data_IF_299900380960
#
_entry.id   IF_299900380960
#
_cell.length_a   1.000
_cell.length_b   1.000
_cell.length_c   1.000
_cell.angle_alpha   90.00
_cell.angle_beta   90.00
_cell.angle_gamma   90.00
#
_symmetry.space_group_name_H-M   'P 1'
#
loop_
_entity.id
_entity.type
_entity.pdbx_description
1 polymer ?
#
# COMPACT_ATOMS: atom_id res chain seq x y z
N UNK A 1 -13.06 11.50 11.94
CA UNK A 1 -13.30 10.12 11.86
C UNK A 1 -13.13 9.63 12.62
N UNK A 2 -13.10 8.13 13.34
CA UNK A 2 -12.30 7.37 13.95
C UNK A 2 -11.07 7.02 13.44
N UNK A 3 -10.24 6.40 14.16
CA UNK A 3 -8.59 6.19 13.64
C UNK A 3 -8.59 4.83 12.78
N UNK A 4 -7.77 5.25 11.63
CA UNK A 4 -8.09 4.07 10.82
C UNK A 4 -6.88 3.76 10.14
N UNK A 5 -5.50 4.12 11.00
CA UNK A 5 -4.09 3.60 11.11
C UNK A 5 -3.32 4.38 12.55
N UNK A 6 -2.32 3.88 13.42
CA UNK A 6 -1.77 4.11 14.32
C UNK A 6 -0.14 4.36 13.59
N UNK A 7 0.01 3.96 12.62
CA UNK A 7 0.94 4.29 12.10
C UNK A 7 0.56 5.67 11.29
N UNK A 8 2.02 6.71 11.97
CA UNK A 8 2.03 7.99 10.89
C UNK A 8 2.27 8.13 9.26
N UNK A 9 3.25 6.72 8.79
CA UNK A 9 3.74 6.58 7.59
C UNK A 9 2.65 6.92 6.49
N UNK A 10 1.26 6.06 7.39
CA UNK A 10 0.03 6.00 6.63
C UNK A 10 -0.92 6.64 6.50
N UNK A 11 -0.64 7.92 7.16
CA UNK A 11 -1.74 8.96 6.99
C UNK A 11 -1.75 10.04 5.71
N UNK A 12 -0.28 10.19 5.19
CA UNK A 12 -0.44 11.10 3.82
C UNK A 12 -0.36 10.63 3.04
N UNK A 13 -0.08 10.91 2.13
CA UNK A 13 0.03 10.62 0.01
C UNK A 13 0.56 9.26 -0.24
N UNK A 14 -0.13 7.93 -0.22
CA UNK A 14 0.31 6.81 -0.34
C UNK A 14 1.51 6.71 -0.94
N UNK A 15 2.59 5.80 -0.78
CA UNK A 15 3.63 5.88 -1.61
C UNK A 15 4.22 3.94 -1.08
N UNK A 16 4.56 3.46 -2.00
CA UNK A 16 5.34 2.05 -2.59
C UNK A 16 6.37 1.45 -1.42
N UNK A 17 7.29 3.06 -0.99
CA UNK A 17 8.12 2.35 0.04
C UNK A 17 7.71 1.92 1.37
N UNK A 18 6.31 2.71 1.80
CA UNK A 18 5.99 2.47 3.01
C UNK A 18 4.55 1.58 3.26
N UNK A 19 4.20 1.03 1.96
CA UNK A 19 3.57 -0.19 1.88
C UNK A 19 1.83 0.23 2.16
N UNK A 20 1.95 1.82 1.84
CA UNK A 20 0.70 2.42 2.05
C UNK A 20 -0.87 1.86 0.59
N UNK A 21 -1.19 0.93 1.02
CA UNK A 21 -2.21 0.07 0.44
C UNK A 21 -3.23 -0.02 1.73
N UNK A 22 -4.49 0.50 1.65
CA UNK A 22 -5.37 0.92 2.76
C UNK A 22 -6.87 0.82 1.95
N UNK A 23 -7.47 0.35 1.89
CA UNK A 23 -9.16 0.28 1.84
C UNK A 23 -9.32 0.13 3.15
N UNK A 24 -10.36 0.99 3.46
CA UNK A 24 -11.28 0.82 4.70
C UNK A 24 -12.36 1.76 5.03
N UNK A 25 -13.73 1.24 5.26
CA UNK A 25 -14.45 1.36 6.20
C UNK A 25 -14.64 2.53 7.43
N UNK A 26 -14.84 3.56 7.48
CA UNK A 26 -14.57 4.36 8.70
C UNK A 26 -15.70 4.78 8.91
N UNK A 27 -15.67 5.22 10.36
CA UNK A 27 -16.86 5.99 10.76
C UNK A 27 -16.60 7.04 11.42
N UNK A 28 -17.61 7.95 12.27
CA UNK A 28 -17.63 9.55 12.91
C UNK A 28 -16.83 10.47 12.09
N UNK A 29 -16.62 10.07 10.86
CA UNK A 29 -16.39 11.67 9.81
C UNK A 29 -17.07 12.38 10.13
N UNK A 30 -16.34 13.69 10.10
CA UNK A 30 -16.30 14.97 10.30
C UNK A 30 -16.12 15.87 8.76
N UNK A 31 -16.90 16.37 8.22
CA UNK A 31 -16.80 17.29 6.93
C UNK A 31 -17.08 18.34 7.06
N UNK A 32 -16.27 19.35 7.21
CA UNK A 32 -16.40 20.55 6.61
C UNK A 32 -15.81 21.13 5.38
N UNK A 33 -16.67 22.02 5.00
CA UNK A 33 -16.08 22.65 3.38
C UNK A 33 -16.62 24.22 3.69
N UNK A 34 -15.44 25.32 2.91
CA UNK A 34 -15.62 26.70 2.63
C UNK A 34 -17.07 26.75 1.98
N UNK A 35 -17.78 27.68 2.22
CA UNK A 35 -19.35 27.69 1.98
C UNK A 35 -19.97 27.47 0.10
N UNK A 36 -20.51 25.93 0.20
CA UNK A 36 -20.90 25.75 -1.07
C UNK A 36 -19.90 26.57 -2.22
N UNK A 37 -19.16 26.47 -3.07
CA UNK A 37 -18.76 26.78 -4.54
C UNK A 37 -19.60 26.12 -5.14
N UNK A 38 -20.19 27.34 -5.78
CA UNK A 38 -21.72 26.95 -6.48
C UNK A 38 -21.42 25.73 -7.93
N UNK A 39 -22.44 24.43 -7.58
CA UNK A 39 -21.92 23.25 -8.30
C UNK A 39 -20.93 22.01 -7.98
N UNK A 40 -20.48 22.33 -7.00
CA UNK A 40 -19.36 21.68 -6.41
C UNK A 40 -19.21 21.03 -4.79
N UNK A 41 -20.81 20.11 -4.20
CA UNK A 41 -20.94 20.28 -2.86
C UNK A 41 -20.46 19.25 -2.41
N UNK A 42 -19.89 19.20 -1.37
CA UNK A 42 -19.59 18.04 -0.55
C UNK A 42 -20.85 18.19 0.99
N UNK A 43 -21.37 16.86 1.50
CA UNK A 43 -22.14 16.76 2.30
C UNK A 43 -21.43 17.44 3.61
N UNK A 44 -21.29 17.95 4.12
CA UNK A 44 -20.82 18.54 5.61
C UNK A 44 -21.82 18.17 6.87
N UNK A 45 -21.03 17.54 7.56
CA UNK A 45 -21.28 16.96 8.91
C UNK A 45 -20.50 16.45 10.32
N UNK A 46 -20.71 16.48 11.34
CA UNK A 46 -20.38 15.35 12.06
C UNK A 46 -20.57 14.12 12.37
N UNK A 47 -20.08 13.07 13.12
CA UNK A 47 -20.58 12.19 13.78
C UNK A 47 -20.67 11.04 12.24
N UNK A 48 -20.38 11.32 10.76
CA UNK A 48 -21.14 10.66 9.46
C UNK A 48 -21.03 9.37 9.35
N UNK A 49 -21.25 7.76 9.65
CA UNK A 49 -21.30 6.60 9.71
C UNK A 49 -20.50 5.74 8.67
N UNK A 50 -20.92 6.28 7.47
CA UNK A 50 -20.41 5.60 6.28
C UNK A 50 -19.47 6.41 5.08
N UNK A 51 -18.65 6.44 5.75
CA UNK A 51 -16.78 6.07 4.66
C UNK A 51 -16.39 5.04 4.66
N UNK A 52 -15.34 5.31 3.55
CA UNK A 52 -14.35 4.57 2.88
C UNK A 52 -13.20 5.39 3.03
N UNK A 53 -12.02 4.85 2.79
CA UNK A 53 -11.05 5.54 2.64
C UNK A 53 -10.32 4.21 1.60
N UNK A 54 -9.73 5.35 0.38
CA UNK A 54 -8.97 3.97 -0.77
C UNK A 54 -7.97 4.72 -1.28
N UNK A 55 -6.52 4.33 -0.18
CA UNK A 55 -5.06 5.16 -0.28
C UNK A 55 -4.11 3.90 -1.17
N UNK A 56 -3.98 4.15 -2.58
CA UNK A 56 -2.46 3.05 -2.65
C UNK A 56 -2.14 3.80 -3.49
N UNK A 57 -0.45 3.41 -3.71
CA UNK A 57 0.15 4.09 -5.08
C UNK A 57 0.00 3.49 -6.05
N UNK A 58 -1.02 2.17 -6.23
CA UNK A 58 -0.87 1.40 -7.26
C UNK A 58 -2.18 1.37 -8.81
N UNK A 59 -1.81 0.64 -9.31
CA UNK A 59 -3.56 0.67 -10.25
C UNK A 59 -4.63 0.44 -9.34
N UNK A 60 -5.88 0.67 -9.99
CA UNK A 60 -6.68 0.36 -9.31
C UNK A 60 -7.81 0.35 -10.61
N UNK A 61 -8.74 -0.67 -10.11
CA UNK A 61 -10.09 -0.86 -11.19
C UNK A 61 -11.31 -1.02 -10.32
N UNK A 62 -12.72 -0.87 -11.11
CA UNK A 62 -14.15 -0.29 -10.55
C UNK A 62 -14.60 -1.66 -9.79
N UNK A 63 -14.15 -2.19 -9.40
CA UNK A 63 -14.57 -3.41 -8.72
C UNK A 63 -14.73 -3.42 -7.43
N UNK A 64 -16.02 -3.67 -6.81
CA UNK A 64 -16.54 -3.60 -5.72
C UNK A 64 -15.87 -5.06 -4.57
N UNK A 65 -14.60 -4.93 -4.69
CA UNK A 65 -14.41 -6.28 -3.98
C UNK A 65 -14.73 -6.43 -2.45
N UNK A 66 -14.57 -5.80 -1.90
CA UNK A 66 -14.64 -5.12 -0.21
C UNK A 66 -16.20 -4.79 0.10
N UNK A 67 -17.13 -5.09 -0.82
CA UNK A 67 -18.21 -5.12 -1.08
C UNK A 67 -18.97 -3.93 -0.17
N UNK A 68 -18.51 -2.23 -0.79
CA UNK A 68 -19.26 -1.48 0.17
C UNK A 68 -19.96 -0.68 -0.53
N UNK A 69 -21.38 -0.63 0.48
CA UNK A 69 -22.70 -0.56 0.15
C UNK A 69 -22.73 0.71 -1.36
N UNK A 70 -23.76 0.69 -2.29
CA UNK A 70 -23.87 2.00 -2.97
C UNK A 70 -23.22 1.40 -4.01
N UNK A 71 -21.62 0.88 -4.00
CA UNK A 71 -20.19 1.17 -4.90
C UNK A 71 -20.67 0.41 -6.16
N UNK A 72 -20.25 0.63 -7.31
CA UNK A 72 -20.13 0.08 -8.45
C UNK A 72 -19.35 -0.75 -8.56
N UNK A 73 -19.37 -1.69 -9.74
CA UNK A 73 -18.46 -2.82 -10.24
C UNK A 73 -18.30 -2.11 -11.29
N UNK A 74 -18.79 -1.16 -12.44
CA UNK A 74 -18.31 -1.05 -13.56
C UNK A 74 -18.19 0.97 -13.52
N UNK A 75 -18.11 1.54 -11.88
CA UNK A 75 -17.56 3.25 -12.37
C UNK A 75 -16.26 2.82 -10.85
N UNK A 76 -16.16 3.93 -11.83
CA UNK A 76 -14.79 4.15 -10.72
C UNK A 76 -15.51 5.00 -9.56
N UNK A 77 -15.88 4.28 -8.34
CA UNK A 77 -16.47 5.44 -6.90
C UNK A 77 -16.05 4.94 -5.60
N UNK A 78 -16.46 4.87 -4.35
CA UNK A 78 -16.58 4.71 -3.23
C UNK A 78 -15.85 2.94 -2.74
N UNK A 79 -16.02 2.14 -4.25
CA UNK A 79 -15.57 0.69 -3.81
C UNK A 79 -14.95 0.24 -4.71
N UNK A 80 -13.57 0.86 -5.23
CA UNK A 80 -12.76 0.60 -6.45
C UNK A 80 -12.18 -0.19 -5.51
N UNK A 81 -11.53 -1.35 -6.26
CA UNK A 81 -10.63 -2.18 -6.07
C UNK A 81 -9.46 -1.92 -6.58
N UNK A 82 -8.26 -2.48 -5.47
CA UNK A 82 -6.58 -2.27 -6.23
C UNK A 82 -6.19 -3.26 -6.56
N UNK A 83 -5.62 -3.44 -7.82
CA UNK A 83 -4.64 -4.08 -8.90
C UNK A 83 -3.33 -3.83 -8.10
N UNK A 84 -3.13 -5.52 -7.54
CA UNK A 84 -2.14 -6.30 -6.48
C UNK A 84 -1.08 -6.36 -6.99
N UNK A 85 -1.18 -6.20 -8.65
CA UNK A 85 0.40 -7.11 -9.77
C UNK A 85 1.00 -5.31 -9.21
N UNK A 86 0.50 -4.20 -10.10
CA UNK A 86 0.92 -2.67 -10.51
C UNK A 86 1.31 -2.54 -8.67
N UNK A 87 2.28 -2.42 -8.23
CA UNK A 87 2.66 -1.84 -6.70
C UNK A 87 2.72 -0.74 -6.67
N UNK A 88 3.25 -0.16 -7.91
CA UNK A 88 3.60 1.74 -8.16
C UNK A 88 2.93 1.96 -9.75
N UNK A 89 2.10 2.32 -9.67
CA UNK A 89 0.85 2.52 -10.87
C UNK A 89 0.17 4.30 -11.29
N UNK A 90 -1.13 4.39 -11.40
CA UNK A 90 -1.64 5.59 -10.87
C UNK A 90 -1.98 6.22 -9.81
N UNK A 91 -2.01 5.52 -8.92
CA UNK A 91 -2.28 6.23 -6.83
C UNK A 91 -3.50 6.79 -6.72
N UNK A 92 -3.92 6.43 -5.73
CA UNK A 92 -5.16 6.93 -5.14
C UNK A 92 -5.21 7.43 -4.08
N UNK A 93 -5.83 8.62 -3.72
CA UNK A 93 -6.12 9.02 -1.96
C UNK A 93 -7.23 9.22 -2.18
N UNK A 94 -8.11 8.70 -1.81
CA UNK A 94 -9.38 8.93 -2.01
C UNK A 94 -10.33 8.83 -0.54
N UNK A 95 -11.14 9.55 -0.23
CA UNK A 95 -12.02 9.79 1.05
C UNK A 95 -13.46 10.02 0.59
N UNK A 96 -14.59 9.14 0.83
CA UNK A 96 -15.87 8.91 0.24
C UNK A 96 -16.62 8.84 1.35
N UNK A 97 -17.90 9.74 1.43
CA UNK A 97 -19.19 9.52 1.97
C UNK A 97 -19.77 8.30 1.20
N UNK A 98 -19.46 7.15 1.22
CA UNK A 98 -20.78 5.85 0.13
C UNK A 98 -21.99 6.04 0.48
N UNK A 99 -22.95 6.52 2.03
CA UNK A 99 -24.34 6.56 2.12
C UNK A 99 -24.59 7.91 1.41
N UNK A 100 -24.02 8.53 0.87
CA UNK A 100 -24.42 9.66 0.39
C UNK A 100 -23.76 9.60 -1.25
N UNK A 101 -23.09 8.38 -1.60
CA UNK A 101 -22.66 8.02 -3.00
C UNK A 101 -22.08 9.37 -3.05
N UNK A 102 -20.94 9.51 -2.58
CA UNK A 102 -20.28 11.48 -2.86
C UNK A 102 -18.97 10.82 -2.45
N UNK A 103 -17.61 11.06 -3.70
CA UNK A 103 -16.49 11.24 -2.71
C UNK A 103 -16.09 12.34 -2.43
N UNK A 104 -15.60 12.86 -0.83
CA UNK A 104 -15.81 13.96 -0.16
C UNK A 104 -14.15 14.70 -1.15
N UNK A 105 -13.09 13.94 -1.29
CA UNK A 105 -12.04 14.47 -0.86
C UNK A 105 -11.03 13.19 -2.40
N UNK A 106 -10.74 14.03 -3.38
CA UNK A 106 -9.92 13.29 -4.18
C UNK A 106 -8.39 13.33 -4.70
N UNK A 107 -7.46 12.70 -4.43
CA UNK A 107 -5.91 13.19 -4.87
C UNK A 107 -5.52 12.00 -5.74
N UNK A 108 -5.26 11.82 -7.39
CA UNK A 108 -5.30 10.63 -7.78
C UNK A 108 -3.69 11.16 -8.61
N UNK A 109 -3.59 9.63 -9.48
CA UNK A 109 -2.02 9.97 -10.39
C UNK A 109 -1.37 10.19 -10.26
N UNK A 110 -0.69 10.24 -8.55
CA UNK A 110 1.02 10.58 -8.20
C UNK A 110 1.58 9.64 -8.50
N UNK A 111 1.38 8.55 -8.46
CA UNK A 111 2.37 6.99 -8.74
C UNK A 111 3.40 7.01 -9.79
N UNK A 112 3.59 6.49 -10.75
CA UNK A 112 4.61 5.86 -11.48
C UNK A 112 3.98 6.40 -13.23
N UNK A 113 2.99 6.53 -13.13
CA UNK A 113 2.36 6.78 -14.23
C UNK A 113 2.92 7.49 -15.24
N UNK A 114 3.26 9.07 -14.87
CA UNK A 114 4.14 10.02 -15.18
C UNK A 114 3.06 11.70 -15.90
N UNK A 115 1.78 10.89 -15.30
CA UNK A 115 0.84 11.64 -15.84
C UNK A 115 0.84 12.85 -14.98
N UNK A 116 -0.34 13.78 -14.74
CA UNK A 116 -0.22 15.37 -13.87
C UNK A 116 -1.30 14.48 -13.19
N UNK A 117 -1.11 15.10 -11.89
CA UNK A 117 -2.12 14.26 -10.53
C UNK A 117 -3.56 15.53 -10.94
N UNK A 118 -4.66 14.44 -10.65
CA UNK A 118 -5.84 14.75 -10.22
C UNK A 118 -6.02 15.06 -8.98
N UNK A 119 -6.90 16.01 -8.97
CA UNK A 119 -7.38 16.61 -7.35
C UNK A 119 -9.10 16.45 -7.94
N UNK A 120 -9.59 16.51 -6.26
CA UNK A 120 -10.91 16.72 -6.59
C UNK A 120 -11.22 16.85 -5.36
N UNK A 121 -12.76 17.91 -4.90
CA UNK A 121 -13.38 17.64 -3.94
C UNK A 121 -14.81 17.55 -4.51
N UNK A 122 -15.55 16.80 -3.73
CA UNK A 122 -17.36 16.55 -3.69
C UNK A 122 -17.17 15.78 -5.02
N UNK A 123 -18.36 15.18 -5.60
CA UNK A 123 -18.28 13.95 -6.67
C UNK A 123 -17.97 14.94 -8.26
N UNK A 124 -16.84 14.37 -9.16
CA UNK A 124 -16.66 14.77 -10.35
C UNK A 124 -17.81 15.74 -11.30
N UNK A 125 -18.04 16.95 -11.52
CA UNK A 125 -18.75 17.21 -12.20
C UNK A 125 -19.13 16.67 -13.83
N UNK A 126 -20.02 16.76 -14.11
CA UNK A 126 -20.42 15.98 -15.87
C UNK A 126 -21.29 14.91 -15.71
N UNK A 127 -21.61 14.41 -17.00
CA UNK A 127 -22.41 13.54 -17.12
C UNK A 127 -21.43 12.10 -17.55
N UNK A 128 -20.57 12.10 -16.41
CA UNK A 128 -19.81 11.09 -16.76
C UNK A 128 -20.29 9.75 -15.81
N UNK A 129 -20.01 8.75 -15.65
CA UNK A 129 -20.34 7.74 -14.47
C UNK A 129 -20.19 7.23 -13.68
N UNK A 130 -18.80 7.75 -14.00
CA UNK A 130 -17.82 7.96 -12.49
C UNK A 130 -18.19 8.57 -11.74
N UNK A 131 -18.39 8.80 -10.47
CA UNK A 131 -18.59 9.95 -9.54
C UNK A 131 -17.58 10.20 -8.49
N UNK A 132 -16.39 9.40 -9.06
CA UNK A 132 -14.91 10.32 -8.30
C UNK A 132 -14.17 10.85 -9.02
N UNK A 133 -13.14 11.07 -8.97
CA UNK A 133 -12.03 11.59 -9.79
C UNK A 133 -11.12 11.28 -10.67
N UNK A 134 -11.37 9.74 -10.39
CA UNK A 134 -10.59 9.02 -11.34
C UNK A 134 -10.52 9.06 -12.64
N UNK A 135 -9.05 9.29 -13.52
CA UNK A 135 -8.11 10.16 -14.68
C UNK A 135 -8.45 11.40 -15.01
N UNK A 136 -9.18 12.17 -13.71
CA UNK A 136 -8.93 13.97 -13.90
C UNK A 136 -7.10 13.84 -13.76
N UNK A 137 -6.58 15.04 -14.71
CA UNK A 137 -5.54 15.34 -14.60
C UNK A 137 -4.87 16.71 -14.65
N UNK A 138 -6.24 17.47 -14.19
CA UNK A 138 -6.38 18.26 -13.28
C UNK A 138 -5.67 19.74 -12.41
N UNK A 139 -4.33 18.72 -12.56
CA UNK A 139 -3.58 19.43 -11.25
C UNK A 139 -3.09 20.80 -11.48
N UNK A 140 -2.78 21.01 -12.84
CA UNK A 140 -2.28 22.14 -13.71
C UNK A 140 -2.85 23.30 -13.47
N UNK A 141 -4.10 23.18 -13.18
CA UNK A 141 -5.16 24.38 -13.04
C UNK A 141 -5.62 25.53 -11.65
N UNK A 142 -5.06 24.51 -11.25
CA UNK A 142 -4.82 25.03 -9.53
C UNK A 142 -3.01 25.79 -9.42
N UNK A 143 -2.76 27.24 -8.93
CA UNK A 143 -2.05 27.58 -8.85
C UNK A 143 -1.19 27.79 -7.18
N UNK A 144 -2.08 26.91 -6.36
CA UNK A 144 -1.33 26.96 -4.94
C UNK A 144 -2.48 25.28 -4.68
N UNK A 145 -2.15 24.30 -4.10
CA UNK A 145 -2.22 23.07 -3.44
C UNK A 145 -1.58 22.58 -2.06
N UNK A 146 -1.94 22.68 -1.27
CA UNK A 146 -1.77 22.92 0.59
C UNK A 146 -2.90 21.70 0.70
N UNK A 147 -2.29 20.79 1.29
CA UNK A 147 -2.79 19.28 1.83
C UNK A 147 -2.39 19.27 3.10
N UNK A 148 -3.02 19.82 4.13
CA UNK A 148 -2.89 19.08 5.53
C UNK A 148 -3.48 18.52 5.98
N UNK A 149 -2.23 17.66 6.98
CA UNK A 149 -2.63 15.92 6.99
C UNK A 149 -2.03 15.97 8.62
N UNK A 150 -3.48 16.22 9.63
CA UNK A 150 -3.47 16.20 10.61
C UNK A 150 -3.76 14.89 11.47
N UNK A 151 -2.56 14.40 12.40
CA UNK A 151 -2.65 13.30 13.07
C UNK A 151 -3.48 13.58 14.38
N UNK A 152 -4.45 13.90 14.49
CA UNK A 152 -4.89 13.72 16.57
C UNK A 152 -4.16 13.26 16.80
N UNK A 153 -3.24 13.89 18.42
CA UNK A 153 -2.18 12.98 19.36
C UNK A 153 -3.57 12.65 20.15
N UNK A 154 -3.25 11.14 19.67
CA UNK A 154 -4.31 10.32 20.96
C UNK A 154 -3.94 10.16 22.28
N UNK A 155 -4.76 10.03 23.08
CA UNK A 155 -4.62 9.78 24.36
C UNK A 155 -3.28 8.11 23.94
N UNK A 156 -2.54 8.05 23.90
CA UNK A 156 -1.88 7.04 23.74
C UNK A 156 -2.63 6.05 24.58
N UNK A 157 -3.35 5.18 23.46
CA UNK A 157 -3.98 3.45 23.76
C UNK A 157 -2.31 3.41 23.38
N UNK A 158 -1.66 2.81 24.06
CA UNK A 158 -0.32 2.76 23.91
C UNK A 158 -0.69 0.85 22.92
N UNK A 159 -0.38 0.65 21.52
CA UNK A 159 -0.49 -0.15 20.99
C UNK A 159 0.43 -1.22 21.45
N UNK A 160 -0.12 -2.29 22.19
CA UNK A 160 0.04 -3.29 22.80
C UNK A 160 1.53 -3.84 21.41
N UNK A 161 2.36 -3.78 22.10
CA UNK A 161 3.31 -3.41 21.17
C UNK A 161 4.00 -2.41 20.23
N UNK A 162 5.05 -2.81 19.45
CA UNK A 162 5.95 -1.70 18.42
C UNK A 162 5.83 -2.86 16.77
N UNK A 163 5.67 -1.95 16.50
CA UNK A 163 5.92 -2.46 14.63
C UNK A 163 7.29 -2.45 14.29
N UNK A 164 7.88 -3.10 13.60
CA UNK A 164 9.28 -2.95 13.24
C UNK A 164 9.64 -2.33 12.15
N UNK A 165 10.37 -1.70 12.08
CA UNK A 165 11.09 -1.09 10.95
C UNK A 165 12.36 -1.37 10.20
N UNK A 166 12.15 -1.57 8.85
CA UNK A 166 13.00 -2.47 7.80
C UNK A 166 13.64 -1.20 7.83
N UNK A 167 14.99 -1.29 7.75
CA UNK A 167 15.62 -0.46 7.58
C UNK A 167 16.86 -0.38 6.33
N UNK A 168 17.50 -2.59 6.87
CA UNK A 168 17.82 -2.56 4.97
C UNK A 168 17.44 -4.26 4.97
N UNK A 169 16.72 -3.82 3.61
CA UNK A 169 16.05 -5.00 2.70
C UNK A 169 17.16 -6.01 2.41
N UNK A 170 16.40 -7.20 2.43
CA UNK A 170 17.04 -8.36 1.72
C UNK A 170 17.59 -8.10 -0.10
N UNK A 171 18.53 -8.54 -0.34
CA UNK A 171 19.32 -8.30 -1.54
C UNK A 171 19.17 -9.54 -2.47
N UNK A 172 18.40 -9.27 -4.18
CA UNK A 172 18.43 -10.40 -4.60
C UNK A 172 20.23 -10.79 -5.54
N UNK A 173 20.28 -11.91 -5.44
CA UNK A 173 21.80 -12.93 -5.23
C UNK A 173 21.78 -13.63 -6.80
N UNK A 174 23.13 -13.74 -7.33
CA UNK A 174 22.94 -15.05 -8.61
C UNK A 174 24.32 -15.92 -7.81
N UNK A 175 24.53 -17.11 -7.96
CA UNK A 175 24.91 -17.81 -7.51
C UNK A 175 25.64 -19.24 -8.59
N UNK A 176 26.33 -19.77 -8.20
CA UNK A 176 26.43 -21.20 -9.23
C UNK A 176 25.93 -22.41 -8.50
N UNK A 177 25.18 -23.29 -9.23
CA UNK A 177 24.82 -24.26 -8.47
C UNK A 177 25.89 -25.23 -7.70
N UNK A 178 25.43 -25.44 -6.51
CA UNK A 178 26.53 -26.00 -5.31
C UNK A 178 27.45 -24.73 -4.51
N UNK A 179 26.76 -23.33 -4.83
CA UNK A 179 27.50 -22.45 -4.34
C UNK A 179 26.45 -21.84 -2.89
N UNK A 180 27.57 -21.40 -2.05
CA UNK A 180 26.81 -20.38 -1.01
C UNK A 180 25.81 -18.74 -1.33
N UNK A 181 25.47 -18.55 -0.57
CA UNK A 181 24.05 -17.39 -0.78
C UNK A 181 24.23 -17.21 0.71
N UNK A 182 24.30 -15.82 1.13
CA UNK A 182 23.93 -15.43 2.38
C UNK A 182 22.78 -14.12 2.39
N UNK A 183 21.69 -13.99 2.62
CA UNK A 183 20.25 -12.67 2.71
C UNK A 183 20.50 -12.84 4.29
N UNK A 184 20.46 -11.15 4.08
CA UNK A 184 19.83 -10.55 5.66
C UNK A 184 19.34 -9.39 5.65
N UNK A 185 18.43 -8.89 6.46
CA UNK A 185 18.30 -8.13 6.87
C UNK A 185 18.66 -6.71 8.40
N UNK A 186 17.98 -5.70 8.08
CA UNK A 186 18.36 -4.98 9.73
C UNK A 186 17.18 -4.35 9.93
N UNK A 187 16.59 -4.62 10.83
CA UNK A 187 15.49 -4.04 11.94
C UNK A 187 15.62 -3.49 12.80
N UNK A 188 15.91 -2.50 13.48
CA UNK A 188 16.61 -2.31 15.06
C UNK A 188 15.61 -2.48 16.10
N UNK A 189 14.02 -2.95 15.99
CA UNK A 189 12.68 -3.15 16.73
C UNK A 189 12.44 -4.05 16.34
N UNK A 190 12.98 -5.50 15.44
CA UNK A 190 12.23 -6.59 15.30
C UNK A 190 12.88 -7.45 17.05
N UNK A 191 11.52 -8.54 17.27
CA UNK A 191 11.53 -9.14 18.16
C UNK A 191 12.07 -10.58 17.74
N UNK A 192 11.28 -10.88 16.66
CA UNK A 192 11.55 -12.23 15.50
C UNK A 192 11.76 -11.97 14.31
N UNK A 193 11.94 -13.40 13.79
CA UNK A 193 12.41 -12.99 11.94
C UNK A 193 11.19 -14.46 11.99
N UNK A 194 10.61 -14.85 10.59
CA UNK A 194 10.52 -16.03 10.09
C UNK A 194 10.96 -15.87 8.40
N UNK A 195 11.82 -16.74 7.47
CA UNK A 195 12.26 -16.52 6.29
C UNK A 195 11.42 -17.19 5.99
N UNK A 196 10.97 -17.01 4.54
CA UNK A 196 9.60 -17.30 3.17
C UNK A 196 10.59 -17.52 2.20
N UNK A 197 10.22 -18.98 1.24
CA UNK A 197 10.74 -19.04 -0.05
C UNK A 197 9.69 -19.31 -0.99
N UNK A 198 9.52 -18.69 -1.56
CA UNK A 198 8.29 -18.67 -2.66
C UNK A 198 6.74 -18.44 -1.99
N UNK A 199 7.11 -17.87 -0.71
CA UNK A 199 5.82 -17.74 -0.28
C UNK A 199 5.91 -18.78 1.09
N UNK A 200 6.27 -20.28 1.38
CA UNK A 200 6.34 -20.98 1.94
C UNK A 200 7.22 -20.66 3.00
N UNK A 201 7.04 -21.06 4.21
CA UNK A 201 7.75 -20.65 5.39
C UNK A 201 8.91 -21.70 5.29
N UNK A 202 10.19 -21.01 5.60
CA UNK A 202 11.09 -21.95 6.25
C UNK A 202 11.75 -22.42 7.23
N UNK A 203 11.31 -23.68 7.61
CA UNK A 203 11.15 -24.40 9.12
C UNK A 203 12.69 -24.17 9.84
N UNK A 204 12.53 -23.32 11.00
CA UNK A 204 13.68 -22.89 11.69
C UNK A 204 14.82 -21.82 10.97
N UNK A 205 14.05 -20.85 9.98
CA UNK A 205 14.84 -20.06 9.81
C UNK A 205 14.51 -18.50 9.92
N UNK A 206 14.68 -18.32 11.56
CA UNK A 206 14.47 -17.58 12.67
C UNK A 206 14.77 -16.12 12.89
N UNK A 207 16.29 -16.31 12.10
CA UNK A 207 18.12 -15.48 12.03
C UNK A 207 17.39 -14.38 11.35
N UNK A 208 18.00 -12.81 11.80
CA UNK A 208 18.32 -11.68 10.90
C UNK A 208 18.62 -12.10 9.44
N UNK A 209 19.70 -13.35 9.50
CA UNK A 209 19.96 -13.49 8.29
C UNK A 209 19.67 -14.89 7.66
N UNK A 210 19.51 -15.47 6.45
CA UNK A 210 19.52 -16.74 6.12
C UNK A 210 20.66 -16.73 5.25
N UNK A 211 21.47 -18.35 5.24
CA UNK A 211 22.44 -18.92 4.53
C UNK A 211 22.05 -20.04 4.12
N UNK A 212 22.26 -20.91 2.97
CA UNK A 212 22.01 -21.54 1.82
C UNK A 212 23.64 -22.24 1.34
N UNK A 213 23.40 -23.10 2.02
CA UNK A 213 24.95 -23.96 1.22
C UNK A 213 24.59 -25.25 0.45
N UNK A 214 25.24 -25.66 -0.56
CA UNK A 214 24.75 -25.89 -1.34
C UNK A 214 24.11 -26.35 -2.22
N UNK A 215 23.50 -24.82 -2.64
CA UNK A 215 22.34 -24.85 -3.17
C UNK A 215 22.06 -25.18 -4.49
N UNK A 216 20.90 -25.84 -5.09
CA UNK A 216 20.73 -26.15 -5.94
C UNK A 216 19.64 -25.59 -6.71
N UNK A 217 18.90 -25.78 -7.97
CA UNK A 217 18.21 -25.30 -8.91
C UNK A 217 16.97 -25.12 -7.95
N UNK A 218 16.62 -26.41 -7.16
CA UNK A 218 15.35 -25.57 -6.27
C UNK A 218 15.45 -24.60 -5.07
N UNK A 219 16.91 -24.13 -5.00
CA UNK A 219 16.63 -23.10 -3.79
C UNK A 219 16.62 -22.31 -4.66
N UNK A 220 16.12 -22.09 -6.16
CA UNK A 220 16.23 -20.37 -6.87
C UNK A 220 14.72 -20.35 -6.39
N UNK A 221 14.74 -19.19 -6.50
CA UNK A 221 13.30 -18.16 -6.38
C UNK A 221 13.09 -17.00 -6.18
N UNK A 222 12.30 -16.80 -4.69
CA UNK A 222 12.30 -15.50 -4.07
C UNK A 222 12.17 -15.96 -2.50
N UNK A 223 12.72 -14.86 -1.86
CA UNK A 223 13.31 -15.23 -0.86
C UNK A 223 12.51 -13.57 0.11
N UNK A 224 11.41 -13.71 1.13
CA UNK A 224 11.34 -12.38 1.94
C UNK A 224 11.22 -12.95 3.70
N UNK A 225 11.12 -12.42 4.21
CA UNK A 225 11.07 -12.51 5.51
C UNK A 225 10.18 -12.03 6.64
N UNK A 226 9.09 -12.13 6.94
CA UNK A 226 7.98 -12.11 8.26
C UNK A 226 8.73 -10.98 9.25
N UNK A 227 8.35 -10.26 9.39
CA UNK A 227 9.56 -9.22 10.92
C UNK A 227 8.76 -8.99 11.78
N UNK A 228 9.01 -9.55 13.52
CA UNK A 228 7.56 -9.61 13.86
C UNK A 228 8.44 -8.50 15.07
N UNK A 229 7.54 -7.72 15.69
CA UNK A 229 7.87 -6.75 16.83
C UNK A 229 6.69 -7.01 17.92
N UNK A 230 6.67 -6.36 18.70
CA UNK A 230 6.23 -6.64 20.37
C UNK A 230 4.69 -6.52 20.01
N UNK A 231 3.65 -7.01 20.84
CA UNK A 231 2.47 -7.22 20.83
C UNK A 231 1.41 -7.60 19.55
N UNK A 232 2.08 -8.70 19.00
CA UNK A 232 1.81 -9.21 17.52
C UNK A 232 1.85 -8.53 16.47
N UNK A 233 2.15 -7.55 16.35
CA UNK A 233 2.70 -6.58 15.37
C UNK A 233 4.14 -7.06 14.51
N UNK A 234 3.88 -7.20 13.33
CA UNK A 234 4.77 -7.61 12.09
C UNK A 234 4.49 -7.11 10.38
N UNK A 235 5.89 -6.98 10.50
CA UNK A 235 5.90 -6.05 8.76
C UNK A 235 6.87 -7.44 7.55
N UNK A 236 5.95 -7.45 6.52
CA UNK A 236 6.60 -8.55 5.72
C UNK A 236 7.61 -7.40 4.41
N UNK A 237 9.09 -8.01 4.42
CA UNK A 237 9.87 -7.49 3.95
C UNK A 237 9.94 -7.17 2.77
N UNK A 238 10.58 -6.67 1.74
CA UNK A 238 10.69 -6.61 -0.05
C UNK A 238 11.05 -8.13 -0.44
N UNK A 239 11.30 -8.40 -1.52
CA UNK A 239 11.20 -9.79 -1.64
C UNK A 239 12.56 -9.95 -2.62
N UNK A 240 13.46 -10.57 -2.23
CA UNK A 240 15.15 -11.03 -2.97
C UNK A 240 15.21 -12.07 -3.61
N UNK A 241 15.21 -11.95 -5.02
CA UNK A 241 15.62 -12.94 -6.07
C UNK A 241 16.55 -13.73 -5.79
N UNK A 242 17.17 -15.54 -6.14
CA UNK A 242 17.65 -15.73 -5.76
C UNK A 242 17.47 -16.85 -7.66
N UNK A 243 18.84 -16.00 -8.19
CA UNK A 243 19.05 -16.89 -9.51
C UNK A 243 20.31 -18.04 -9.26
N UNK A 244 20.04 -19.03 -9.63
CA UNK A 244 21.52 -20.75 -9.56
C UNK A 244 21.52 -20.81 -11.19
N UNK A 245 22.61 -20.28 -11.64
CA UNK A 245 23.25 -20.64 -12.87
C UNK A 245 24.00 -21.93 -12.50
N UNK A 246 23.11 -23.08 -13.80
CA UNK A 246 24.46 -24.33 -14.15
C UNK A 246 26.11 -23.88 -14.20
N UNK A 247 27.09 -24.74 -13.82
CA UNK A 247 28.65 -24.58 -14.67
C UNK A 247 28.36 -25.43 -16.14
N UNK A 248 28.23 -24.42 -17.16
CA UNK A 248 28.76 -25.43 -18.15
C UNK A 248 29.41 -26.77 -18.37
N UNK A 249 28.78 -28.22 -18.44
CA UNK A 249 29.66 -29.07 -18.74
C UNK A 249 30.75 -29.47 -19.27
N UNK A 250 31.81 -29.53 -18.68
CA UNK A 250 33.06 -29.74 -19.08
C UNK A 250 33.69 -31.19 -19.69
N UNK A 251 33.23 -31.09 -20.76
CA UNK A 251 34.02 -32.22 -21.88
C UNK A 251 35.36 -32.29 -21.54
N UNK A 252 35.91 -33.43 -20.79
CA UNK A 252 37.13 -33.78 -20.60
C UNK A 252 37.05 -34.99 -21.74
N UNK A 253 37.55 -34.91 -22.95
CA UNK A 253 38.72 -36.11 -23.60
C UNK A 253 39.88 -35.82 -23.26
N UNK A 254 40.01 -37.56 -22.96
CA UNK A 254 41.29 -38.34 -23.06
C UNK A 254 41.76 -38.76 -23.89
#
# INVERSE_FOLDING_TARGET
MDAYTNDLSMIGVPTADRGARLQQVVSNLTVHASANVAGISVSTGTGIPAGNIEFWPNNYGTGNTQGIPGASGSNYDWGDSIDTVTTVGHGSMQVHNFAQGQTIFSMISFGSNGRTPGLGIGNKPGTGTDPDWTFTYNAREFATKDIYILARRGVPTTPTGMRPDIWNQPRSAKIRAGGTVMFSIYSPNATAFQWRHNGEVIPGATASWLQLDDAGNDAAGSYDVVVYGTGSQAILSQSATLTVIQGGAVMRLK
#
